data_IF_223171037303
#
_entry.id   IF_223171037303
#
_cell.length_a   1.000
_cell.length_b   1.000
_cell.length_c   1.000
_cell.angle_alpha   90.00
_cell.angle_beta   90.00
_cell.angle_gamma   90.00
#
_symmetry.space_group_name_H-M   'P 1'
#
loop_
_entity.id
_entity.type
_entity.pdbx_description
1 polymer ?
#
# COMPACT_ATOMS: atom_id res chain seq x y z
N UNK A 1 -21.81 -13.90 10.41
CA UNK A 1 -19.87 -13.28 10.30
C UNK A 1 -19.89 -12.53 9.21
N UNK A 2 -20.05 -11.09 9.36
CA UNK A 2 -19.39 -10.07 8.66
C UNK A 2 -18.25 -9.62 8.04
N UNK A 3 -18.10 -9.76 7.11
CA UNK A 3 -16.79 -9.42 6.46
C UNK A 3 -16.22 -8.58 7.31
N UNK A 4 -15.42 -7.33 7.76
CA UNK A 4 -15.24 -6.50 8.42
C UNK A 4 -15.25 -5.91 7.10
N UNK A 5 -15.51 -4.69 7.39
CA UNK A 5 -15.65 -3.42 6.12
C UNK A 5 -14.54 -2.52 6.75
N UNK A 6 -12.96 -3.24 6.58
CA UNK A 6 -11.89 -2.76 6.34
C UNK A 6 -11.70 -2.03 5.48
N UNK A 7 -12.13 -1.99 4.16
CA UNK A 7 -12.21 -1.80 2.82
C UNK A 7 -12.05 -0.12 1.96
N UNK A 8 -12.99 0.84 3.25
CA UNK A 8 -13.39 2.19 3.14
C UNK A 8 -12.85 2.89 3.77
N UNK A 9 -12.18 2.75 5.09
CA UNK A 9 -11.67 4.33 5.89
C UNK A 9 -10.36 4.21 6.14
N UNK A 10 -10.30 5.27 5.41
CA UNK A 10 -8.95 6.05 5.20
C UNK A 10 -7.98 6.31 6.55
N UNK A 11 -8.90 6.17 7.60
CA UNK A 11 -8.40 6.65 8.92
C UNK A 11 -7.83 5.15 9.08
N UNK A 12 -8.50 3.70 9.16
CA UNK A 12 -7.62 2.64 9.20
C UNK A 12 -6.49 2.12 9.03
N UNK A 13 -5.89 2.12 10.52
CA UNK A 13 -4.25 1.22 10.64
C UNK A 13 -4.27 0.08 11.19
N UNK A 14 -3.47 -0.90 10.71
CA UNK A 14 -3.28 -1.98 11.61
C UNK A 14 -2.48 -1.64 13.33
N UNK A 15 -2.34 -2.57 13.97
CA UNK A 15 -1.58 -2.97 15.18
C UNK A 15 -0.24 -2.71 15.02
N UNK A 16 0.05 -1.07 15.63
CA UNK A 16 1.38 -1.03 15.72
C UNK A 16 2.66 -2.61 15.69
N UNK A 17 2.43 -3.02 16.55
CA UNK A 17 3.83 -4.33 16.52
C UNK A 17 3.34 -5.01 15.53
N UNK A 18 2.21 -5.14 14.77
CA UNK A 18 2.46 -6.33 13.30
C UNK A 18 3.20 -5.37 12.17
N UNK A 19 3.15 -3.84 12.23
CA UNK A 19 3.88 -3.16 11.16
C UNK A 19 5.32 -3.25 11.28
N UNK A 20 5.81 -3.63 9.77
CA UNK A 20 6.88 -4.01 9.69
C UNK A 20 7.27 -2.72 8.71
N UNK A 21 8.25 -1.97 8.93
CA UNK A 21 8.96 -0.95 7.97
C UNK A 21 9.21 -1.55 6.47
N UNK A 22 8.98 -0.40 5.76
CA UNK A 22 10.10 -1.02 4.26
C UNK A 22 10.15 0.41 3.89
N UNK A 23 10.88 0.50 2.79
CA UNK A 23 11.32 1.65 1.91
C UNK A 23 11.47 1.17 0.60
N UNK A 24 10.34 0.64 -0.25
CA UNK A 24 10.40 -0.31 -1.16
C UNK A 24 9.70 0.65 -2.74
N UNK A 25 10.47 1.34 -3.24
CA UNK A 25 9.89 2.27 -4.86
C UNK A 25 8.89 1.37 -5.15
N UNK A 26 8.03 2.07 -5.91
CA UNK A 26 6.90 1.42 -6.81
C UNK A 26 6.14 2.29 -7.47
N UNK A 27 5.49 1.55 -8.85
CA UNK A 27 4.66 2.08 -9.63
C UNK A 27 3.39 2.00 -9.31
N UNK A 28 2.42 2.85 -9.28
CA UNK A 28 0.69 2.78 -9.07
C UNK A 28 0.14 3.33 -10.16
N UNK A 29 -1.33 1.69 -10.15
CA UNK A 29 -1.95 2.58 -11.18
C UNK A 29 -3.24 3.58 -10.97
N UNK A 30 -3.19 4.43 -10.71
CA UNK A 30 -4.24 5.46 -10.63
C UNK A 30 -5.67 5.12 -10.69
N UNK A 31 -6.63 4.66 -10.24
CA UNK A 31 -8.39 4.85 -9.97
C UNK A 31 -8.60 5.62 -11.59
N UNK A 32 -9.54 4.99 -12.14
CA UNK A 32 -10.46 5.56 -13.02
C UNK A 32 -9.55 6.17 -14.43
N UNK A 33 -8.10 6.66 -13.92
CA UNK A 33 -7.03 7.37 -15.26
C UNK A 33 -6.13 6.92 -15.96
N UNK A 34 -6.09 5.05 -15.40
CA UNK A 34 -5.43 4.16 -16.16
C UNK A 34 -3.88 4.51 -16.45
N UNK A 35 -3.53 5.59 -15.33
CA UNK A 35 -2.15 6.55 -15.42
C UNK A 35 -1.10 5.80 -14.25
N UNK A 36 0.48 5.25 -14.39
CA UNK A 36 0.81 5.23 -13.95
C UNK A 36 1.80 6.18 -12.61
N UNK A 37 1.81 5.88 -11.34
CA UNK A 37 2.45 7.36 -11.24
C UNK A 37 3.56 6.54 -9.77
N UNK A 38 4.65 6.99 -9.60
CA UNK A 38 5.24 6.83 -8.39
C UNK A 38 4.49 7.14 -7.50
N UNK A 39 5.61 6.29 -6.32
CA UNK A 39 5.09 6.09 -5.17
C UNK A 39 6.36 5.39 -4.05
N UNK A 40 6.03 5.33 -3.05
CA UNK A 40 6.68 4.20 -2.34
C UNK A 40 5.86 3.76 -1.11
N UNK A 41 5.86 2.58 -1.14
CA UNK A 41 5.81 1.56 0.24
C UNK A 41 6.21 1.99 1.66
N UNK A 42 6.01 2.59 2.58
CA UNK A 42 6.83 2.96 3.58
C UNK A 42 6.37 2.02 4.99
N UNK A 43 5.65 1.21 4.77
CA UNK A 43 5.05 -0.26 5.92
C UNK A 43 4.45 -1.26 4.97
N UNK A 44 4.93 -2.72 5.48
CA UNK A 44 4.12 -3.57 5.18
C UNK A 44 3.25 -3.98 6.29
N UNK A 45 1.91 -5.01 6.15
CA UNK A 45 1.68 -5.44 7.30
C UNK A 45 0.83 -6.71 6.79
N UNK A 46 0.86 -7.87 7.43
CA UNK A 46 -0.33 -8.97 7.14
C UNK A 46 -1.59 -8.84 7.58
N UNK A 47 -2.92 -9.40 7.19
CA UNK A 47 -4.05 -9.67 8.30
C UNK A 47 -3.79 -10.41 8.49
N UNK A 48 -4.51 -11.72 9.56
CA UNK A 48 -4.63 -12.82 10.87
C UNK A 48 -4.81 -13.60 9.35
N UNK A 49 -5.65 -13.14 8.04
CA UNK A 49 -5.86 -14.54 6.99
C UNK A 49 -4.84 -14.12 6.00
N UNK A 50 -3.80 -13.53 6.37
CA UNK A 50 -2.03 -13.54 5.51
C UNK A 50 -2.58 -12.95 4.52
N UNK A 51 -3.36 -11.76 4.07
CA UNK A 51 -3.38 -11.00 3.22
C UNK A 51 -2.47 -9.51 3.46
N UNK A 52 -1.72 -9.56 2.25
CA UNK A 52 -0.97 -8.18 2.52
C UNK A 52 -1.68 -6.93 2.50
N UNK A 53 -0.90 -5.84 3.13
CA UNK A 53 -1.61 -4.83 3.17
C UNK A 53 -0.33 -4.13 2.95
N UNK A 54 -0.24 -2.56 2.63
CA UNK A 54 0.92 -1.69 2.37
C UNK A 54 0.65 -0.45 2.39
N UNK A 55 1.67 0.76 3.09
CA UNK A 55 1.29 2.04 3.51
C UNK A 55 2.03 2.77 2.47
N UNK A 56 1.18 3.12 1.67
CA UNK A 56 1.38 3.35 0.34
C UNK A 56 1.49 5.50 0.75
N UNK A 57 2.56 5.61 -0.40
CA UNK A 57 2.69 7.21 -0.37
C UNK A 57 2.83 7.57 -1.72
N UNK A 58 2.13 8.19 -2.47
CA UNK A 58 2.33 8.93 -3.92
C UNK A 58 3.50 9.70 -3.80
N UNK A 59 4.34 10.16 -4.87
CA UNK A 59 5.27 11.37 -4.87
C UNK A 59 4.28 12.30 -5.92
N UNK A 60 4.46 13.44 -4.90
CA UNK A 60 3.94 14.94 -6.26
C UNK A 60 2.61 14.88 -5.19
N UNK A 61 1.87 13.86 -4.44
CA UNK A 61 0.91 14.23 -3.81
C UNK A 61 0.52 15.03 -2.88
N UNK A 62 0.18 15.54 -2.46
CA UNK A 62 0.04 16.06 -0.95
C UNK A 62 -0.75 14.93 -0.19
N UNK A 63 -1.43 14.33 -0.51
CA UNK A 63 -1.87 13.04 0.42
C UNK A 63 -1.20 11.94 1.38
N UNK A 64 -1.74 12.64 2.44
CA UNK A 64 -1.13 11.23 3.67
C UNK A 64 -1.00 10.34 3.33
N UNK A 65 0.11 9.20 3.48
CA UNK A 65 0.68 8.22 3.59
C UNK A 65 -0.78 7.09 4.11
N UNK A 66 -1.33 6.66 3.21
CA UNK A 66 -2.53 5.64 3.79
C UNK A 66 -2.50 3.93 3.45
N UNK A 67 -2.73 3.15 4.11
CA UNK A 67 -2.94 1.53 4.17
C UNK A 67 -3.94 1.28 2.91
N UNK A 68 -3.62 0.41 2.06
CA UNK A 68 -4.28 -0.09 1.22
C UNK A 68 -3.91 -1.87 1.21
N UNK A 69 -4.69 -2.58 0.73
CA UNK A 69 -4.32 -4.33 0.13
C UNK A 69 -3.23 -3.44 -0.61
N UNK A 70 -2.83 -4.42 -1.03
CA UNK A 70 -1.44 -4.81 -1.91
C UNK A 70 -1.96 -5.84 -3.02
N UNK A 71 -2.30 -5.11 -4.10
CA UNK A 71 -2.57 -5.20 -5.44
C UNK A 71 -1.43 -5.60 -6.50
N UNK A 72 -0.68 -6.51 -6.79
CA UNK A 72 0.45 -6.91 -7.55
C UNK A 72 0.34 -6.22 -8.79
N UNK A 73 -1.28 -6.38 -9.66
CA UNK A 73 -1.61 -5.39 -10.82
C UNK A 73 -1.52 -4.03 -11.07
N UNK A 74 -1.81 -3.97 -9.42
CA UNK A 74 -1.89 -2.25 -9.74
C UNK A 74 -1.16 -1.62 -8.93
N UNK A 75 -0.05 -2.43 -8.26
CA UNK A 75 0.89 -1.80 -7.50
C UNK A 75 2.56 -2.68 -7.82
N UNK A 76 3.37 -2.21 -8.69
CA UNK A 76 4.51 -2.86 -9.07
C UNK A 76 5.54 -2.54 -8.48
N UNK A 77 5.69 -3.13 -7.99
CA UNK A 77 7.66 -3.34 -6.84
C UNK A 77 8.49 -2.97 -7.91
N UNK A 78 9.59 -1.45 -8.12
CA UNK A 78 10.45 -1.44 -8.25
C UNK A 78 11.72 -2.14 -7.87
N UNK A 79 13.26 -1.99 -8.39
CA UNK A 79 13.97 -2.94 -8.11
C UNK A 79 14.68 -1.42 -7.33
N UNK A 80 15.49 -1.87 -6.42
CA UNK A 80 16.02 -1.23 -5.53
C UNK A 80 17.72 -1.09 -5.86
N UNK A 81 18.18 -2.24 -6.15
CA UNK A 81 19.21 -2.84 -6.51
C UNK A 81 19.55 -2.46 -8.16
N UNK A 82 20.22 -2.51 -8.84
CA UNK A 82 20.87 -2.64 -10.29
C UNK A 82 20.98 -3.74 -10.17
N UNK A 83 20.69 -4.59 -11.30
CA UNK A 83 21.69 -5.69 -11.85
C UNK A 83 22.71 -5.69 -12.33
#
# INVERSE_FOLDING_TARGET
MHPPQLQTDPAWSPPEPDVRPAYQPVEVLLDGSGTWALGRINAWWHSPEGEPWCRLRLIGAATAPAWRRYDPERILLLPTHGI
#
